data_IF_703888524531
#
_entry.id   IF_703888524531
#
_cell.length_a   1.000
_cell.length_b   1.000
_cell.length_c   1.000
_cell.angle_alpha   90.00
_cell.angle_beta   90.00
_cell.angle_gamma   90.00
#
_symmetry.space_group_name_H-M   'P 1'
#
loop_
_entity.id
_entity.type
_entity.pdbx_description
1 polymer ?
#
# COMPACT_ATOMS: atom_id res chain seq x y z
N UNK A 1 -25.77 -7.71 29.63
CA UNK A 1 -25.56 -9.02 29.82
C UNK A 1 -24.51 -9.74 29.77
N UNK A 2 -23.98 -10.08 30.97
CA UNK A 2 -22.48 -10.99 30.89
C UNK A 2 -22.16 -11.69 30.09
N UNK A 3 -21.52 -11.66 29.17
CA UNK A 3 -20.86 -13.02 28.32
C UNK A 3 -20.24 -13.05 29.05
N UNK A 4 -19.52 -14.43 29.71
CA UNK A 4 -18.82 -15.74 30.10
C UNK A 4 -17.34 -15.78 29.57
N UNK A 5 -16.46 -15.39 29.68
CA UNK A 5 -14.83 -15.71 29.42
C UNK A 5 -14.74 -16.69 28.31
N UNK A 6 -15.46 -17.64 28.37
CA UNK A 6 -15.38 -18.70 27.84
C UNK A 6 -16.47 -18.24 26.06
N UNK A 7 -17.39 -17.39 26.72
CA UNK A 7 -18.50 -17.26 25.32
C UNK A 7 -17.10 -15.94 24.86
N UNK A 8 -16.58 -14.80 25.41
CA UNK A 8 -15.95 -14.01 24.80
C UNK A 8 -14.71 -14.20 23.89
N UNK A 9 -14.23 -15.71 23.89
CA UNK A 9 -13.11 -16.22 23.65
C UNK A 9 -13.90 -17.08 21.98
N UNK A 10 -15.27 -17.50 22.54
CA UNK A 10 -15.94 -17.74 21.44
C UNK A 10 -15.85 -17.25 20.00
N UNK A 11 -16.63 -15.78 21.15
CA UNK A 11 -16.59 -14.86 19.82
C UNK A 11 -15.64 -14.34 19.02
N UNK A 12 -14.34 -13.89 19.98
CA UNK A 12 -13.23 -13.61 18.91
C UNK A 12 -12.94 -14.14 18.00
N UNK A 13 -12.90 -15.79 18.38
CA UNK A 13 -12.61 -16.60 17.43
C UNK A 13 -13.30 -16.48 16.20
N UNK A 14 -14.77 -16.68 15.87
CA UNK A 14 -16.03 -16.14 15.08
C UNK A 14 -15.77 -14.53 14.81
N UNK A 15 -15.25 -13.32 15.27
CA UNK A 15 -15.08 -12.51 14.20
C UNK A 15 -13.90 -12.71 13.49
N UNK A 16 -12.63 -13.38 13.88
CA UNK A 16 -11.52 -13.73 13.38
C UNK A 16 -11.92 -14.45 12.01
N UNK A 17 -12.79 -15.33 11.84
CA UNK A 17 -13.38 -16.00 10.34
C UNK A 17 -13.89 -15.66 9.64
N UNK A 18 -14.91 -14.39 10.55
CA UNK A 18 -15.60 -13.20 9.72
C UNK A 18 -15.04 -12.16 8.90
N UNK A 19 -13.56 -11.54 9.52
CA UNK A 19 -12.63 -10.77 8.71
C UNK A 19 -11.90 -11.57 7.75
N UNK A 20 -11.17 -12.88 8.33
CA UNK A 20 -11.04 -14.01 6.56
C UNK A 20 -11.61 -13.55 5.75
N UNK A 21 -12.69 -14.01 5.65
CA UNK A 21 -13.53 -13.92 4.83
C UNK A 21 -13.54 -12.42 3.77
N UNK A 22 -13.84 -11.93 4.71
CA UNK A 22 -14.18 -10.03 4.30
C UNK A 22 -13.14 -10.05 3.70
N UNK A 23 -11.89 -10.36 3.95
CA UNK A 23 -10.30 -9.73 3.23
C UNK A 23 -10.13 -10.73 1.96
N UNK A 24 -11.03 -11.84 1.95
CA UNK A 24 -10.49 -12.77 0.03
C UNK A 24 -10.72 -11.75 -1.12
N UNK A 25 -11.48 -10.80 -0.96
CA UNK A 25 -11.46 -9.69 -1.64
C UNK A 25 -10.60 -8.81 -2.01
N UNK A 26 -9.44 -8.65 -1.20
CA UNK A 26 -8.09 -8.24 -1.09
C UNK A 26 -8.19 -6.35 -0.55
N UNK A 27 -9.32 -6.66 0.10
CA UNK A 27 -9.55 -4.94 1.40
C UNK A 27 -8.92 -5.50 3.04
N UNK A 28 -8.49 -4.18 3.19
CA UNK A 28 -8.38 -4.32 4.72
C UNK A 28 -9.88 -4.40 5.24
N UNK A 29 -9.94 -4.83 6.52
CA UNK A 29 -11.01 -5.51 7.64
C UNK A 29 -10.64 -4.81 8.70
N UNK A 30 -11.52 -3.95 9.51
CA UNK A 30 -11.22 -3.35 10.64
C UNK A 30 -11.90 -3.95 11.53
N UNK A 31 -11.99 -4.68 12.45
CA UNK A 31 -12.51 -5.24 13.12
C UNK A 31 -12.56 -4.31 14.95
N UNK A 32 -13.69 -3.81 15.23
CA UNK A 32 -13.61 -3.04 16.65
C UNK A 32 -14.94 -3.95 17.37
N UNK A 33 -14.40 -4.30 18.44
CA UNK A 33 -15.00 -5.41 19.33
C UNK A 33 -14.45 -5.45 20.77
N UNK A 34 -15.20 -5.84 21.77
CA UNK A 34 -14.58 -5.96 23.30
C UNK A 34 -13.75 -6.79 23.11
N UNK A 35 -12.55 -7.13 23.34
CA UNK A 35 -11.50 -8.06 23.71
C UNK A 35 -10.92 -7.44 24.99
N UNK A 36 -10.72 -7.84 26.04
CA UNK A 36 -10.23 -7.23 27.04
C UNK A 36 -9.51 -7.87 27.86
N UNK A 37 -8.81 -8.79 27.24
CA UNK A 37 -8.15 -9.81 27.78
C UNK A 37 -7.25 -10.67 26.74
N UNK A 38 -5.53 -10.73 27.27
CA UNK A 38 -4.79 -11.06 26.32
C UNK A 38 -5.30 -12.63 25.31
N UNK A 39 -6.07 -13.42 26.44
CA UNK A 39 -6.31 -14.57 25.67
C UNK A 39 -7.63 -14.59 24.65
N UNK A 40 -8.41 -13.81 24.71
CA UNK A 40 -9.41 -12.70 23.81
C UNK A 40 -8.61 -12.48 22.19
N UNK A 41 -7.56 -11.59 22.86
CA UNK A 41 -6.94 -10.89 21.89
C UNK A 41 -6.15 -12.31 20.97
N UNK A 42 -5.32 -13.11 21.57
CA UNK A 42 -4.43 -13.89 20.78
C UNK A 42 -5.70 -15.00 19.96
N UNK A 43 -6.80 -15.12 20.71
CA UNK A 43 -8.34 -15.79 19.99
C UNK A 43 -8.74 -15.08 18.73
N UNK A 44 -8.72 -13.88 18.63
CA UNK A 44 -8.33 -13.02 17.53
C UNK A 44 -8.33 -13.75 16.35
N UNK A 45 -6.37 -12.86 16.68
CA UNK A 45 -5.31 -13.34 15.57
C UNK A 45 -5.12 -12.04 14.75
N UNK A 46 -5.22 -10.73 15.35
CA UNK A 46 -5.10 -9.94 14.27
C UNK A 46 -3.92 -9.89 13.49
N UNK A 47 -4.11 -9.74 12.59
CA UNK A 47 -2.55 -9.19 11.63
C UNK A 47 -1.57 -8.46 12.05
N UNK A 48 -2.63 -7.15 12.47
CA UNK A 48 -2.38 -5.78 13.08
C UNK A 48 -3.13 -5.39 13.68
N UNK A 49 -2.69 -4.69 14.92
CA UNK A 49 -3.03 -4.29 16.59
C UNK A 49 -2.78 -2.74 16.67
N UNK A 50 -4.01 -1.89 16.39
CA UNK A 50 -4.14 -0.76 16.68
C UNK A 50 -4.71 -0.67 18.07
N UNK A 51 -4.24 -0.30 19.39
CA UNK A 51 -4.10 0.12 20.49
C UNK A 51 -4.98 1.54 20.86
N UNK A 52 -6.03 1.57 20.91
CA UNK A 52 -6.07 3.27 21.03
C UNK A 52 -6.51 3.49 23.04
N UNK A 53 -5.27 4.06 23.17
CA UNK A 53 -4.76 4.42 24.73
C UNK A 53 -5.65 5.42 25.16
N UNK A 54 -6.71 6.43 24.71
CA UNK A 54 -7.34 7.42 24.87
C UNK A 54 -7.48 7.60 26.45
N UNK A 55 -8.74 6.47 27.40
CA UNK A 55 -9.41 7.07 28.63
C UNK A 55 -9.05 5.70 29.11
N UNK A 56 -8.94 5.67 30.92
CA UNK A 56 -8.41 4.81 31.56
C UNK A 56 -9.50 3.81 31.84
N UNK A 57 -10.82 4.71 31.83
CA UNK A 57 -12.32 3.73 32.26
C UNK A 57 -12.88 3.79 31.33
N UNK A 58 -13.62 2.46 30.63
CA UNK A 58 -14.94 2.90 29.61
C UNK A 58 -15.74 2.77 30.80
N UNK A 59 -17.06 2.76 29.39
CA UNK A 59 -18.37 2.85 30.18
C UNK A 59 -19.02 1.68 31.06
N UNK A 60 -18.32 0.37 30.95
CA UNK A 60 -18.25 -1.30 31.60
C UNK A 60 -17.10 -1.46 32.44
N UNK A 61 -17.88 -1.12 34.07
CA UNK A 61 -17.34 -1.93 35.31
C UNK A 61 -16.72 -2.84 34.89
N UNK A 62 -17.25 -3.80 34.00
CA UNK A 62 -17.35 -5.33 34.35
C UNK A 62 -15.94 -5.36 33.65
N UNK A 63 -15.81 -4.65 32.05
CA UNK A 63 -14.71 -4.94 31.50
C UNK A 63 -13.66 -4.29 32.11
N UNK A 64 -13.62 -2.87 32.65
CA UNK A 64 -12.40 -2.56 32.83
C UNK A 64 -11.85 -3.20 33.98
N UNK A 65 -12.47 -4.36 34.75
CA UNK A 65 -11.91 -4.87 35.92
C UNK A 65 -11.16 -5.70 35.10
N UNK A 66 -11.33 -6.34 33.96
CA UNK A 66 -10.97 -7.01 33.28
C UNK A 66 -9.74 -6.89 31.96
N UNK A 67 -9.86 -5.76 31.95
CA UNK A 67 -8.99 -5.19 30.43
C UNK A 67 -7.11 -5.31 30.88
N UNK A 68 -6.75 -5.95 29.89
CA UNK A 68 -5.44 -5.96 30.28
C UNK A 68 -4.34 -5.79 29.20
N UNK A 69 -3.96 -4.62 29.45
CA UNK A 69 -3.18 -3.77 28.33
C UNK A 69 -2.42 -4.39 27.55
N UNK A 70 -2.73 -4.17 26.23
CA UNK A 70 -1.62 -5.15 24.89
C UNK A 70 -0.44 -4.82 25.14
N UNK A 71 0.64 -5.85 25.15
CA UNK A 71 1.97 -6.06 25.27
C UNK A 71 2.71 -5.74 24.18
N UNK A 72 1.21 -6.56 23.11
CA UNK A 72 2.30 -6.31 21.62
C UNK A 72 1.05 -5.70 20.84
N UNK A 73 1.03 -4.47 20.39
CA UNK A 73 0.93 -3.75 19.32
C UNK A 73 1.60 -3.30 18.31
N UNK A 74 0.99 -2.92 17.16
CA UNK A 74 1.45 -2.18 15.82
C UNK A 74 1.55 -0.63 16.34
N UNK A 75 0.25 -0.09 16.17
CA UNK A 75 0.22 1.31 16.46
C UNK A 75 -0.64 1.49 18.01
N UNK A 76 -0.17 2.18 18.69
CA UNK A 76 -0.57 3.29 20.08
C UNK A 76 -1.03 4.65 19.80
N UNK A 77 -2.34 4.76 20.12
CA UNK A 77 -2.81 6.17 19.88
C UNK A 77 -3.29 6.53 21.02
N UNK A 78 -2.33 7.71 21.58
CA UNK A 78 -3.03 8.72 22.93
C UNK A 78 -3.82 9.81 22.55
N UNK A 79 -3.11 10.75 21.65
CA UNK A 79 -3.69 12.47 21.71
C UNK A 79 -3.45 12.40 20.44
N UNK A 80 -4.32 13.13 20.32
CA UNK A 80 -4.39 13.90 18.89
C UNK A 80 -6.29 13.76 17.94
N UNK A 81 -6.30 13.92 16.83
CA UNK A 81 -7.26 14.00 16.47
C UNK A 81 -7.60 12.45 15.09
N UNK A 82 -8.61 12.07 15.06
CA UNK A 82 -9.05 11.39 14.01
C UNK A 82 -8.04 11.18 12.67
N UNK A 83 -7.57 12.29 11.91
CA UNK A 83 -7.15 12.91 10.94
C UNK A 83 -5.41 11.84 11.04
N UNK A 84 -4.82 12.74 12.20
CA UNK A 84 -3.79 12.04 12.77
C UNK A 84 -3.24 10.39 12.90
N UNK A 85 -4.63 10.56 13.55
CA UNK A 85 -4.57 8.61 13.93
C UNK A 85 -4.51 8.23 12.57
N UNK A 86 -5.45 8.39 11.88
CA UNK A 86 -5.25 7.95 10.46
C UNK A 86 -4.07 7.62 9.83
N UNK A 87 -3.26 8.84 9.83
CA UNK A 87 -2.03 8.95 9.46
C UNK A 87 -0.95 8.09 9.95
N UNK A 88 -0.74 8.17 11.36
CA UNK A 88 0.13 7.19 11.75
C UNK A 88 -0.50 5.73 11.73
N UNK A 89 -1.44 5.21 11.78
CA UNK A 89 -1.79 4.01 11.25
C UNK A 89 -1.31 3.66 9.88
N UNK A 90 -1.57 4.54 8.77
CA UNK A 90 -1.53 4.14 7.42
C UNK A 90 0.23 4.10 7.50
N UNK A 91 1.05 4.86 7.91
CA UNK A 91 2.21 4.77 8.22
C UNK A 91 2.62 3.73 7.94
N UNK A 92 2.25 3.47 9.67
CA UNK A 92 2.57 1.75 10.43
C UNK A 92 2.34 0.56 9.44
N UNK A 93 1.09 0.91 8.63
CA UNK A 93 0.80 0.08 7.78
C UNK A 93 1.43 -0.72 6.85
N UNK A 94 1.83 0.57 5.87
CA UNK A 94 3.22 0.50 5.12
C UNK A 94 4.59 0.13 5.67
N UNK A 95 4.65 0.43 6.76
CA UNK A 95 6.21 -0.14 7.29
C UNK A 95 5.39 -1.66 7.40
N UNK A 96 4.76 -2.50 7.84
CA UNK A 96 4.89 -3.29 8.07
C UNK A 96 3.85 -4.58 6.78
N UNK A 97 3.79 -3.57 5.74
CA UNK A 97 3.78 -4.88 4.79
C UNK A 97 5.06 -5.26 4.20
N UNK A 98 5.41 -6.34 4.63
CA UNK A 98 6.75 -6.84 4.58
C UNK A 98 7.00 -7.24 2.78
N UNK A 99 8.18 -5.78 2.47
CA UNK A 99 8.50 -6.25 1.53
C UNK A 99 9.85 -6.97 1.41
N UNK A 100 9.79 -8.21 0.45
CA UNK A 100 10.48 -9.15 1.05
C UNK A 100 12.20 -8.86 -0.37
N UNK A 101 12.94 -7.86 0.48
CA UNK A 101 14.41 -8.09 -0.38
C UNK A 101 15.34 -9.32 -0.71
N UNK A 102 14.85 -10.29 -0.77
CA UNK A 102 15.06 -11.52 -0.84
C UNK A 102 14.39 -12.48 -2.14
N UNK A 103 12.87 -12.01 -2.18
CA UNK A 103 12.06 -12.69 -3.26
C UNK A 103 12.63 -11.97 -4.90
N UNK A 104 12.52 -12.69 -5.64
CA UNK A 104 12.78 -12.35 -6.92
C UNK A 104 11.93 -10.84 -7.35
N UNK A 105 12.83 -9.75 -7.42
CA UNK A 105 12.20 -8.69 -8.08
C UNK A 105 12.34 -7.77 -9.64
N UNK A 106 11.56 -7.67 -10.33
CA UNK A 106 11.73 -6.89 -11.63
C UNK A 106 11.90 -5.47 -11.13
N UNK A 107 12.43 -4.58 -11.58
CA UNK A 107 12.99 -3.33 -11.33
C UNK A 107 12.68 -2.67 -13.03
N UNK A 108 11.87 -1.42 -12.59
CA UNK A 108 11.51 -0.77 -13.41
C UNK A 108 11.83 0.51 -13.43
N UNK A 109 12.34 1.19 -14.07
CA UNK A 109 12.80 2.62 -14.29
C UNK A 109 12.26 3.47 -14.68
N UNK A 110 12.05 4.58 -14.35
CA UNK A 110 11.31 5.79 -15.22
C UNK A 110 11.00 7.09 -14.54
N UNK A 111 10.62 7.94 -14.89
CA UNK A 111 10.24 9.67 -14.75
C UNK A 111 8.79 9.58 -14.28
N UNK A 112 7.88 8.50 -14.91
CA UNK A 112 6.14 8.77 -14.43
C UNK A 112 5.32 9.78 -14.21
N UNK A 113 5.88 10.67 -14.92
CA UNK A 113 5.34 12.08 -15.80
C UNK A 113 4.02 12.66 -16.35
N UNK A 114 2.82 12.29 -16.43
CA UNK A 114 2.31 11.69 -14.77
C UNK A 114 2.27 9.97 -15.31
N UNK A 115 2.19 9.28 -14.09
CA UNK A 115 1.88 7.68 -14.10
C UNK A 115 0.53 7.42 -15.11
N UNK A 116 0.42 6.46 -15.34
CA UNK A 116 -0.68 6.22 -17.01
C UNK A 116 -0.84 4.83 -16.91
N UNK A 117 -1.61 3.88 -17.65
CA UNK A 117 -2.27 3.28 -18.16
C UNK A 117 -0.75 2.36 -18.57
N UNK A 118 0.26 2.44 -19.78
CA UNK A 118 0.96 2.23 -19.73
C UNK A 118 2.38 1.73 -18.92
N UNK A 119 2.14 2.65 -18.17
CA UNK A 119 2.74 1.90 -16.63
C UNK A 119 2.42 0.86 -16.06
N UNK A 120 1.02 1.19 -15.78
CA UNK A 120 0.43 0.07 -14.69
C UNK A 120 0.49 -1.06 -15.57
N UNK A 121 0.50 -0.93 -16.73
CA UNK A 121 0.35 -2.52 -17.28
C UNK A 121 1.88 -3.23 -17.32
N UNK A 122 3.27 -2.16 -17.55
CA UNK A 122 4.11 -2.92 -17.00
C UNK A 122 5.03 -3.33 -15.87
N UNK A 123 4.06 -2.71 -14.73
CA UNK A 123 3.99 -3.28 -13.23
C UNK A 123 3.59 -4.00 -13.45
N UNK A 124 2.30 -4.29 -13.59
CA UNK A 124 1.37 -5.60 -14.08
C UNK A 124 2.16 -7.00 -14.76
N UNK A 125 2.90 -6.83 -15.58
CA UNK A 125 3.80 -7.76 -15.92
C UNK A 125 4.85 -7.95 -15.58
N UNK A 126 5.48 -6.93 -14.63
CA UNK A 126 6.74 -7.29 -13.98
C UNK A 126 6.31 -8.05 -12.56
N UNK A 127 5.07 -7.82 -11.90
CA UNK A 127 4.91 -8.71 -10.96
C UNK A 127 4.26 -10.30 -11.01
N UNK A 128 3.88 -10.29 -12.24
CA UNK A 128 3.16 -11.55 -13.36
C UNK A 128 4.09 -12.17 -13.00
N UNK A 129 5.57 -12.15 -13.79
CA UNK A 129 6.77 -12.59 -14.01
C UNK A 129 7.71 -12.76 -12.45
N UNK A 130 7.87 -11.89 -11.37
CA UNK A 130 8.76 -12.28 -10.61
C UNK A 130 8.00 -12.12 -9.20
N UNK A 131 6.81 -11.85 -8.70
CA UNK A 131 5.91 -11.89 -8.16
C UNK A 131 5.93 -10.59 -7.09
N UNK A 132 7.12 -9.25 -7.04
CA UNK A 132 6.79 -8.25 -7.01
C UNK A 132 7.73 -7.71 -8.09
N UNK A 133 7.63 -6.04 -7.84
CA UNK A 133 7.79 -4.83 -8.91
C UNK A 133 8.49 -3.80 -7.98
N UNK A 134 9.83 -3.53 -8.53
CA UNK A 134 10.53 -2.26 -7.66
C UNK A 134 10.76 -1.08 -8.74
N UNK A 135 9.75 0.17 -8.56
CA UNK A 135 9.67 1.23 -9.15
C UNK A 135 10.48 2.22 -9.05
N UNK A 136 11.63 2.27 -9.27
CA UNK A 136 12.59 3.39 -9.35
C UNK A 136 12.28 4.17 -9.63
N UNK A 137 11.70 5.95 -8.65
CA UNK A 137 11.61 7.12 -10.04
C UNK A 137 13.07 7.44 -10.07
N UNK A 138 13.38 8.13 -11.19
CA UNK A 138 14.46 8.78 -11.29
C UNK A 138 14.26 10.73 -10.72
N UNK A 139 14.80 10.62 -9.94
CA UNK A 139 15.54 12.50 -10.11
C UNK A 139 15.47 13.50 -11.35
N UNK A 140 14.68 14.18 -11.48
CA UNK A 140 15.72 14.83 -12.69
C UNK A 140 15.92 16.14 -12.15
N UNK A 141 16.26 16.49 -10.82
CA UNK A 141 16.75 17.79 -10.18
C UNK A 141 15.78 19.21 -10.26
N UNK A 142 14.56 18.75 -10.18
CA UNK A 142 13.29 19.68 -9.64
C UNK A 142 12.05 19.47 -10.57
N UNK A 143 11.39 20.86 -10.63
CA UNK A 143 9.82 21.06 -11.26
C UNK A 143 10.15 21.62 -12.44
N UNK A 144 9.60 21.15 -13.69
CA UNK A 144 9.81 21.80 -15.36
C UNK A 144 8.77 21.47 -15.48
N UNK A 145 8.29 21.79 -16.83
CA UNK A 145 7.31 21.25 -17.59
C UNK A 145 7.24 19.92 -18.12
N UNK A 146 8.45 19.52 -18.13
CA UNK A 146 8.76 18.13 -18.48
C UNK A 146 8.41 17.05 -17.39
N UNK A 147 8.63 17.68 -16.27
CA UNK A 147 8.58 16.65 -14.85
C UNK A 147 7.52 17.53 -13.65
N UNK A 148 6.44 17.91 -13.89
CA UNK A 148 5.52 18.96 -13.31
C UNK A 148 5.65 18.23 -12.19
N UNK A 149 6.00 17.05 -11.18
CA UNK A 149 5.26 16.50 -10.41
C UNK A 149 6.75 16.09 -9.26
N UNK A 150 6.82 16.61 -8.23
CA UNK A 150 7.58 15.96 -7.04
C UNK A 150 7.46 14.54 -6.49
N UNK A 151 8.57 13.71 -6.24
CA UNK A 151 8.66 12.56 -5.80
C UNK A 151 7.44 12.25 -5.25
N UNK A 152 6.98 12.59 -4.32
CA UNK A 152 5.72 12.25 -3.13
C UNK A 152 4.71 12.19 -3.78
N UNK A 153 4.16 13.29 -4.80
CA UNK A 153 3.43 13.34 -6.05
C UNK A 153 2.81 12.13 -7.29
N UNK A 154 4.28 11.97 -7.16
CA UNK A 154 4.33 10.46 -8.35
C UNK A 154 4.04 9.15 -7.56
N UNK A 155 5.28 9.03 -6.59
CA UNK A 155 4.40 7.83 -5.72
C UNK A 155 3.15 7.88 -5.27
N UNK A 156 2.47 9.00 -4.78
CA UNK A 156 1.13 8.64 -4.58
C UNK A 156 0.35 8.38 -5.78
N UNK A 157 0.46 8.41 -6.60
CA UNK A 157 -0.55 8.68 -7.81
C UNK A 157 -0.12 6.91 -8.32
N UNK A 158 1.29 6.52 -7.96
CA UNK A 158 1.40 4.61 -8.64
C UNK A 158 0.65 3.87 -7.18
N UNK A 159 1.11 4.22 -6.74
CA UNK A 159 0.39 3.60 -4.93
C UNK A 159 -1.40 3.49 -4.86
N UNK A 160 -1.85 4.69 -5.71
CA UNK A 160 -3.17 5.00 -5.93
C UNK A 160 -3.47 3.98 -7.52
N UNK A 161 -3.10 4.16 -8.18
CA UNK A 161 -3.33 3.27 -9.45
C UNK A 161 -2.83 2.06 -9.40
N UNK A 162 -2.16 1.78 -8.54
CA UNK A 162 -1.90 0.28 -8.71
C UNK A 162 -2.30 -0.37 -7.38
N UNK A 163 -3.12 0.24 -6.55
CA UNK A 163 -3.77 -0.71 -5.21
C UNK A 163 -3.95 -1.88 -5.30
N UNK A 164 -4.27 -2.61 -6.41
CA UNK A 164 -4.30 -3.79 -6.53
C UNK A 164 -3.28 -5.00 -6.28
N UNK A 165 -1.90 -4.25 -6.62
CA UNK A 165 -1.02 -5.22 -6.03
C UNK A 165 -0.68 -5.13 -4.61
N UNK A 166 -1.08 -4.29 -4.18
CA UNK A 166 -0.88 -4.40 -2.76
C UNK A 166 0.95 -3.83 -2.41
N UNK A 167 1.03 -5.02 -0.75
CA UNK A 167 2.62 -4.89 -1.09
C UNK A 167 3.35 -5.48 -2.10
N UNK A 168 3.07 -5.81 -3.31
CA UNK A 168 4.06 -6.17 -4.30
C UNK A 168 4.39 -5.32 -5.05
N UNK A 169 4.62 -4.23 -4.88
CA UNK A 169 5.32 -3.06 -5.38
C UNK A 169 6.05 -2.28 -4.42
N UNK A 170 7.08 -1.50 -5.05
CA UNK A 170 7.88 -0.91 -4.14
C UNK A 170 8.35 0.44 -4.82
N UNK A 171 8.17 1.54 -4.14
CA UNK A 171 8.79 2.83 -4.97
C UNK A 171 9.77 3.35 -4.12
N UNK A 172 11.04 3.55 -5.02
CA UNK A 172 11.85 4.06 -4.37
C UNK A 172 12.49 5.52 -5.21
N UNK A 173 13.26 6.52 -4.94
CA UNK A 173 13.88 7.30 -5.28
C UNK A 173 15.09 6.88 -5.85
N UNK A 174 15.58 7.11 -7.01
CA UNK A 174 16.97 6.84 -7.75
C UNK A 174 17.65 8.50 -8.09
N UNK A 175 19.05 8.65 -8.15
CA UNK A 175 19.87 9.67 -9.24
C UNK A 175 19.40 9.50 -10.81
N UNK A 176 19.81 10.78 -11.07
CA UNK A 176 19.49 10.92 -12.75
C UNK A 176 20.42 9.37 -13.64
N UNK A 177 19.67 7.84 -13.40
CA UNK A 177 20.30 7.31 -14.03
C UNK A 177 20.64 7.33 -15.43
N UNK A 178 21.53 7.50 -16.31
CA UNK A 178 22.06 7.56 -17.41
C UNK A 178 22.00 5.96 -17.74
N UNK A 179 23.14 5.22 -17.69
CA UNK A 179 23.40 3.96 -18.17
C UNK A 179 23.14 3.09 -16.73
N UNK A 180 23.24 1.62 -17.37
CA UNK A 180 22.63 0.76 -16.25
C UNK A 180 24.32 -0.22 -16.76
N UNK A 181 25.41 -0.56 -16.06
CA UNK A 181 26.16 -1.82 -16.13
C UNK A 181 26.28 -2.78 -15.49
N UNK A 182 26.43 -4.03 -15.89
CA UNK A 182 26.75 -4.77 -14.89
C UNK A 182 27.92 -5.56 -15.18
N UNK A 183 28.39 -6.11 -14.60
CA UNK A 183 29.98 -7.04 -15.10
C UNK A 183 29.44 -8.80 -15.29
N UNK A 184 30.17 -9.49 -14.66
CA UNK A 184 29.28 -10.92 -14.97
C UNK A 184 27.99 -11.50 -15.01
N UNK A 185 27.54 -12.14 -15.92
CA UNK A 185 26.47 -12.67 -15.79
C UNK A 185 26.04 -13.67 -14.42
N UNK A 186 25.03 -12.91 -13.82
CA UNK A 186 24.76 -13.35 -12.32
C UNK A 186 23.31 -13.25 -12.44
N UNK A 187 22.88 -13.76 -13.20
CA UNK A 187 21.21 -13.93 -13.08
C UNK A 187 20.50 -12.60 -13.26
N UNK A 188 21.05 -11.68 -13.68
CA UNK A 188 20.18 -10.59 -14.43
C UNK A 188 19.62 -11.13 -15.77
N UNK A 189 18.48 -11.00 -16.13
CA UNK A 189 17.64 -10.28 -17.41
C UNK A 189 17.21 -8.96 -17.44
N UNK A 190 17.95 -8.82 -18.48
CA UNK A 190 17.41 -6.81 -18.95
C UNK A 190 16.82 -7.38 -20.10
N UNK A 191 15.34 -7.19 -20.25
CA UNK A 191 14.59 -6.94 -21.66
C UNK A 191 13.85 -5.68 -21.56
N UNK A 192 13.23 -5.25 -22.95
CA UNK A 192 12.31 -4.45 -23.16
C UNK A 192 10.92 -5.08 -23.33
N UNK A 193 10.31 -4.69 -22.48
CA UNK A 193 8.97 -5.23 -22.22
C UNK A 193 7.93 -4.17 -23.31
N UNK A 194 7.74 -5.26 -24.63
CA UNK A 194 6.81 -4.92 -25.92
C UNK A 194 5.27 -4.79 -25.14
N UNK A 195 5.04 -3.20 -24.95
CA UNK A 195 3.17 -3.15 -25.66
C UNK A 195 2.44 -3.31 -26.26
N UNK A 196 1.27 -3.44 -26.21
CA UNK A 196 0.17 -3.38 -27.60
C UNK A 196 0.42 -2.03 -28.38
N UNK A 197 0.28 -2.14 -29.13
CA UNK A 197 0.55 -1.05 -30.51
C UNK A 197 -0.77 0.63 -29.39
N UNK A 198 -1.50 -0.04 -29.15
CA UNK A 198 -2.49 1.25 -28.44
C UNK A 198 -1.82 1.61 -26.82
N UNK A 199 -0.98 0.96 -26.74
CA UNK A 199 -0.44 1.52 -25.24
C UNK A 199 0.36 2.11 -25.49
N UNK A 200 1.41 2.01 -26.72
CA UNK A 200 2.31 2.63 -26.47
C UNK A 200 2.25 3.95 -27.34
N UNK A 201 1.37 4.37 -27.77
CA UNK A 201 0.58 5.19 -28.29
C UNK A 201 0.40 6.39 -27.09
N UNK A 202 0.00 5.62 -25.89
CA UNK A 202 -0.12 6.73 -24.61
C UNK A 202 1.36 7.04 -24.31
N UNK A 203 1.23 8.38 -23.95
CA UNK A 203 2.44 9.32 -23.75
C UNK A 203 2.03 9.95 -23.03
N UNK A 204 2.95 10.54 -21.60
CA UNK A 204 3.20 11.40 -20.92
C UNK A 204 2.71 13.20 -21.31
N UNK A 205 3.27 13.13 -22.42
CA UNK A 205 3.33 14.68 -23.22
C UNK A 205 2.03 14.49 -23.42
N UNK A 206 1.56 13.58 -24.41
CA UNK A 206 -0.01 13.48 -24.50
C UNK A 206 -0.87 13.51 -23.55
N UNK A 207 -0.74 13.49 -22.64
CA UNK A 207 -1.67 13.65 -20.84
C UNK A 207 -1.36 14.87 -20.14
N UNK A 208 -0.25 15.66 -20.45
CA UNK A 208 -0.15 16.78 -20.23
C UNK A 208 -0.18 18.09 -20.72
N UNK A 209 -0.72 17.45 -22.07
CA UNK A 209 -1.62 18.46 -22.98
C UNK A 209 -2.41 18.36 -22.95
N UNK A 210 -3.53 17.39 -22.67
CA UNK A 210 -4.77 16.90 -22.50
C UNK A 210 -5.60 16.89 -23.18
N UNK A 211 -4.61 16.04 -24.16
CA UNK A 211 -4.93 15.10 -25.52
C UNK A 211 -5.92 14.28 -25.24
N UNK A 212 -5.18 13.46 -24.12
CA UNK A 212 -5.64 11.81 -23.56
C UNK A 212 -5.86 12.18 -22.06
N UNK A 213 -6.58 11.38 -21.46
CA UNK A 213 -6.25 11.17 -19.66
C UNK A 213 -5.44 9.91 -19.74
N UNK A 214 -5.10 10.15 -18.39
CA UNK A 214 -4.25 8.86 -17.70
C UNK A 214 -5.03 7.48 -18.12
N UNK A 215 -5.84 7.42 -18.33
CA UNK A 215 -6.19 6.06 -19.14
C UNK A 215 -6.11 5.61 -20.00
N UNK A 216 -5.39 6.53 -21.05
CA UNK A 216 -5.18 6.68 -22.71
C UNK A 216 -6.37 7.02 -23.58
N UNK A 217 -7.88 7.37 -22.70
CA UNK A 217 -8.42 7.93 -23.27
C UNK A 217 -8.71 9.49 -23.99
N UNK A 218 -9.04 9.71 -25.30
CA UNK A 218 -9.43 10.91 -25.40
C UNK A 218 -10.33 12.04 -23.85
N UNK A 219 -9.93 13.15 -24.04
CA UNK A 219 -10.23 13.67 -22.62
C UNK A 219 -11.66 14.64 -23.45
N UNK A 220 -11.83 14.58 -25.01
CA UNK A 220 -12.51 15.46 -25.48
C UNK A 220 -12.81 17.19 -25.33
N UNK A 221 -11.63 17.86 -24.88
CA UNK A 221 -11.11 19.01 -25.05
C UNK A 221 -10.44 18.98 -26.27
N UNK A 222 -10.84 20.01 -27.21
CA UNK A 222 -10.26 20.46 -28.25
C UNK A 222 -8.67 21.04 -28.23
N UNK A 223 -7.51 20.93 -28.55
CA UNK A 223 -6.10 21.62 -28.32
C UNK A 223 -6.80 22.93 -28.74
N UNK A 224 -6.33 23.76 -27.57
CA UNK A 224 -6.45 25.22 -28.32
C UNK A 224 -5.54 25.68 -28.79
#
# INVERSE_FOLDING_TARGET
MCIRDRDRIAHAKRMGKLCDWARMGGSYVIADFVCPTKETRDAFNADFVVWVDRIMEGRYEDTNKMFQRPMNYDVRLTDGTADEWVHQVMEKLEETETWDNQAPTALLIGRYQPFHIGHKTLVAEAVKRTGQCCIALRDVGGIDESNPYDFEKVKKEIYSACREFGNKIKVIEIPNIMDVFYGRGVGYNIEQLELSKELQEVSATKIRKGEIGQDGKPTGKRPE
#
